data_IF_542846657182
#
_entry.id   IF_542846657182
#
_cell.length_a   1.000
_cell.length_b   1.000
_cell.length_c   1.000
_cell.angle_alpha   90.00
_cell.angle_beta   90.00
_cell.angle_gamma   90.00
#
_symmetry.space_group_name_H-M   'P 1'
#
loop_
_entity.id
_entity.type
_entity.pdbx_description
1 polymer ?
#
# COMPACT_ATOMS: atom_id res chain seq x y z
N UNK A 1 -33.47 -0.08 -21.73
CA UNK A 1 -32.47 -1.18 -21.94
C UNK A 1 -32.81 -2.30 -22.15
N UNK A 2 -33.34 -3.30 -22.80
CA UNK A 2 -33.49 -4.52 -22.97
C UNK A 2 -33.05 -5.56 -21.80
N UNK A 3 -33.86 -6.60 -21.28
CA UNK A 3 -33.61 -7.63 -20.31
C UNK A 3 -31.79 -8.30 -20.43
N UNK A 4 -31.21 -8.52 -19.28
CA UNK A 4 -29.94 -8.88 -19.25
C UNK A 4 -30.00 -10.13 -19.38
N UNK A 5 -28.85 -10.89 -20.37
CA UNK A 5 -28.87 -12.23 -21.30
C UNK A 5 -28.52 -13.01 -20.03
N UNK A 6 -29.21 -14.09 -19.12
CA UNK A 6 -28.00 -14.60 -18.30
C UNK A 6 -26.78 -15.69 -18.82
N UNK A 7 -27.09 -16.40 -19.96
CA UNK A 7 -25.97 -16.77 -20.56
C UNK A 7 -24.84 -16.23 -21.17
N UNK A 8 -24.95 -14.78 -21.18
CA UNK A 8 -24.01 -14.06 -22.00
C UNK A 8 -23.74 -12.89 -21.08
N UNK A 9 -24.39 -12.24 -20.78
CA UNK A 9 -24.15 -11.10 -19.92
C UNK A 9 -23.82 -11.30 -18.38
N UNK A 10 -22.15 -12.47 -18.31
CA UNK A 10 -22.01 -12.65 -17.02
C UNK A 10 -21.76 -11.30 -15.74
N UNK A 11 -21.94 -11.37 -14.58
CA UNK A 11 -21.66 -10.60 -13.81
C UNK A 11 -20.14 -9.98 -13.57
N UNK A 12 -19.16 -11.04 -13.12
CA UNK A 12 -18.11 -11.11 -13.80
C UNK A 12 -17.58 -11.59 -14.90
N UNK A 13 -16.59 -10.69 -15.78
CA UNK A 13 -16.37 -11.17 -17.09
C UNK A 13 -15.12 -10.88 -17.09
N UNK A 14 -14.31 -11.75 -18.11
CA UNK A 14 -12.94 -11.04 -18.10
C UNK A 14 -12.46 -10.05 -18.74
N UNK A 15 -13.58 -9.05 -19.20
CA UNK A 15 -12.88 -7.77 -19.38
C UNK A 15 -12.66 -7.17 -17.74
N UNK A 16 -13.40 -7.54 -16.99
CA UNK A 16 -13.41 -6.97 -15.39
C UNK A 16 -12.59 -7.16 -15.02
N UNK A 17 -12.16 -8.45 -15.40
CA UNK A 17 -10.73 -9.27 -14.70
C UNK A 17 -9.33 -8.90 -15.09
N UNK A 18 -9.38 -8.57 -16.42
CA UNK A 18 -8.22 -7.90 -16.83
C UNK A 18 -8.20 -6.75 -16.84
N UNK A 19 -9.01 -5.54 -16.70
CA UNK A 19 -9.20 -4.11 -16.08
C UNK A 19 -8.75 -3.88 -14.15
N UNK A 20 -9.12 -5.02 -13.80
CA UNK A 20 -9.03 -5.32 -12.13
C UNK A 20 -7.38 -5.80 -11.96
N UNK A 21 -6.77 -6.74 -12.29
CA UNK A 21 -6.07 -7.52 -11.85
C UNK A 21 -4.99 -6.92 -12.77
N UNK A 22 -4.80 -6.67 -14.38
CA UNK A 22 -3.85 -6.90 -15.22
C UNK A 22 -3.75 -5.08 -15.66
N UNK A 23 -4.58 -4.45 -14.70
CA UNK A 23 -4.23 -2.83 -15.33
C UNK A 23 -4.32 -2.30 -13.76
N UNK A 24 -5.05 -2.07 -13.50
CA UNK A 24 -4.93 -0.91 -11.70
C UNK A 24 -4.26 -1.56 -10.95
N UNK A 25 -4.48 -2.95 -10.59
CA UNK A 25 -3.96 -3.84 -9.63
C UNK A 25 -2.44 -3.80 -9.93
N UNK A 26 -2.14 -3.82 -11.31
CA UNK A 26 -0.46 -3.82 -11.23
C UNK A 26 0.12 -2.45 -10.91
N UNK A 27 -0.30 -1.43 -11.34
CA UNK A 27 0.00 0.00 -10.86
C UNK A 27 -0.45 -0.06 -9.38
N UNK A 28 -1.24 -0.74 -8.97
CA UNK A 28 -1.31 -0.27 -7.10
C UNK A 28 -0.26 -0.91 -6.77
N UNK A 29 0.17 -2.24 -7.07
CA UNK A 29 1.36 -3.16 -6.70
C UNK A 29 2.54 -1.97 -7.05
N UNK A 30 2.68 -1.22 -8.17
CA UNK A 30 4.22 -0.82 -8.12
C UNK A 30 4.07 0.66 -7.35
N UNK A 31 2.95 0.78 -7.08
CA UNK A 31 2.87 1.93 -5.97
C UNK A 31 3.33 1.61 -4.81
N UNK A 32 3.24 0.52 -4.15
CA UNK A 32 3.28 0.00 -3.17
C UNK A 32 4.91 -0.68 -3.21
N UNK A 33 5.37 -0.75 -4.28
CA UNK A 33 6.68 -1.45 -3.96
C UNK A 33 7.66 -0.09 -4.03
N UNK A 34 6.63 1.25 -4.57
CA UNK A 34 7.47 2.14 -4.79
C UNK A 34 8.07 2.97 -3.27
N UNK A 35 7.00 2.72 -2.70
CA UNK A 35 7.00 3.59 -1.25
C UNK A 35 7.76 2.30 -0.40
N UNK A 36 8.09 0.90 -0.54
CA UNK A 36 8.21 -0.20 0.19
C UNK A 36 10.33 0.15 -0.12
N UNK A 37 10.45 0.53 -1.27
CA UNK A 37 11.76 0.88 -1.98
C UNK A 37 12.63 2.10 -1.39
N UNK A 38 11.95 3.24 -1.37
CA UNK A 38 11.79 4.06 -1.01
C UNK A 38 12.25 4.49 0.71
N UNK A 39 11.32 4.10 1.68
CA UNK A 39 11.82 3.52 3.09
C UNK A 39 12.92 2.65 3.38
N UNK A 40 13.22 1.97 2.92
CA UNK A 40 14.69 1.02 2.58
C UNK A 40 15.71 2.16 2.69
N UNK A 41 15.55 2.58 1.10
CA UNK A 41 16.61 3.40 0.86
C UNK A 41 16.62 4.66 1.80
N UNK A 42 16.16 5.68 2.31
CA UNK A 42 15.99 6.27 3.76
C UNK A 42 16.62 5.43 4.97
N UNK A 43 16.60 4.47 5.22
CA UNK A 43 16.99 4.16 6.32
C UNK A 43 18.56 3.43 5.81
N UNK A 44 18.89 3.48 4.41
CA UNK A 44 20.25 3.35 4.48
C UNK A 44 20.12 1.88 3.19
N UNK A 45 19.52 0.75 3.27
CA UNK A 45 18.87 -0.17 2.06
C UNK A 45 18.66 0.04 0.95
N UNK A 46 19.62 0.34 0.18
CA UNK A 46 19.62 0.63 -1.40
C UNK A 46 18.93 -0.36 -2.23
N UNK A 47 17.60 -0.19 -2.93
CA UNK A 47 16.94 -1.29 -3.91
C UNK A 47 17.76 -2.78 -4.42
N UNK A 48 19.18 -1.81 -4.76
CA UNK A 48 19.70 -3.13 -5.52
C UNK A 48 20.66 -3.78 -4.32
N UNK A 49 21.23 -3.53 -2.81
CA UNK A 49 21.94 -4.09 -2.07
C UNK A 49 20.43 -5.10 -1.72
N UNK A 50 19.21 -4.91 -1.71
CA UNK A 50 18.10 -5.61 -1.03
C UNK A 50 17.96 -7.15 -2.13
N UNK A 51 18.52 -7.88 -2.94
CA UNK A 51 18.88 -8.47 -3.85
C UNK A 51 19.22 -9.20 -3.07
N UNK A 52 18.89 -10.76 -2.35
CA UNK A 52 19.74 -11.89 -2.05
C UNK A 52 19.72 -11.44 -0.36
N UNK A 53 19.55 -10.11 0.18
CA UNK A 53 19.82 -10.37 1.59
C UNK A 53 18.78 -10.69 2.70
N UNK A 54 17.54 -11.75 1.79
CA UNK A 54 16.13 -11.82 2.49
C UNK A 54 17.25 -13.21 3.80
N UNK A 55 17.84 -14.13 3.10
CA UNK A 55 18.42 -14.95 4.28
C UNK A 55 19.12 -14.10 5.26
N UNK A 56 20.09 -13.07 5.43
CA UNK A 56 20.89 -12.58 6.46
C UNK A 56 19.82 -11.87 6.97
N UNK A 57 18.72 -10.96 6.24
CA UNK A 57 17.73 -10.37 7.14
C UNK A 57 16.31 -10.85 7.78
N UNK A 58 16.23 -12.22 8.10
CA UNK A 58 15.35 -13.33 8.65
C UNK A 58 16.03 -13.83 9.52
N UNK A 59 17.80 -13.86 9.46
CA UNK A 59 18.22 -14.41 10.93
C UNK A 59 18.70 -14.26 12.09
N UNK A 60 17.82 -14.73 13.19
CA UNK A 60 18.04 -14.65 14.19
C UNK A 60 19.12 -13.80 14.94
N UNK A 61 20.41 -14.55 14.37
CA UNK A 61 21.15 -14.79 15.34
C UNK A 61 22.64 -13.27 14.56
N UNK A 62 22.55 -13.32 13.56
CA UNK A 62 22.84 -12.16 12.58
C UNK A 62 22.45 -10.92 13.12
N UNK A 63 23.64 -9.95 13.97
CA UNK A 63 23.32 -8.80 14.51
C UNK A 63 24.15 -7.69 13.46
N UNK A 64 24.95 -8.20 12.45
CA UNK A 64 25.64 -6.89 11.99
C UNK A 64 25.64 -6.82 10.52
N UNK A 65 24.51 -6.78 10.34
CA UNK A 65 23.78 -6.78 8.38
C UNK A 65 24.17 -5.35 8.45
N UNK A 66 25.51 -5.03 7.15
CA UNK A 66 25.81 -3.92 6.33
C UNK A 66 24.77 -3.78 5.39
N UNK A 67 24.10 -2.55 5.22
CA UNK A 67 23.70 -1.85 5.08
C UNK A 67 24.48 -0.81 3.73
N UNK A 68 23.95 -0.28 2.87
CA UNK A 68 24.55 0.10 1.69
C UNK A 68 25.93 1.32 1.92
N UNK A 69 25.17 2.02 3.03
CA UNK A 69 26.42 2.76 3.94
C UNK A 69 27.39 2.43 4.93
N UNK A 70 27.27 1.26 4.96
CA UNK A 70 28.67 0.19 5.74
C UNK A 70 28.12 0.66 7.58
N UNK A 71 26.71 0.75 7.76
CA UNK A 71 26.25 0.40 8.86
C UNK A 71 26.07 -0.92 9.32
N UNK A 72 26.20 -1.60 10.69
CA UNK A 72 26.05 -2.29 11.09
C UNK A 72 24.66 -2.65 12.01
N UNK A 73 23.07 -3.27 11.68
CA UNK A 73 22.08 -3.35 11.58
C UNK A 73 21.74 -4.37 12.24
N UNK A 74 21.60 -4.47 14.09
CA UNK A 74 20.72 -5.48 14.68
C UNK A 74 19.67 -5.92 14.31
N UNK A 75 19.25 -7.94 14.06
CA UNK A 75 18.21 -8.27 14.17
C UNK A 75 17.02 -7.22 14.74
N UNK A 76 16.55 -6.53 15.68
CA UNK A 76 15.53 -5.88 16.18
C UNK A 76 15.12 -4.22 15.47
N UNK A 77 16.28 -3.62 14.55
CA UNK A 77 16.23 -2.35 14.25
C UNK A 77 15.85 -2.84 13.07
N UNK A 78 16.26 -3.49 12.04
CA UNK A 78 15.87 -3.92 11.06
C UNK A 78 14.16 -5.00 10.84
N UNK A 79 14.38 -5.37 11.59
CA UNK A 79 12.69 -5.76 11.86
C UNK A 79 11.55 -4.00 11.71
N UNK A 80 12.31 -3.74 12.82
CA UNK A 80 11.46 -2.31 12.78
C UNK A 80 11.40 -2.01 12.06
N UNK A 81 12.50 -1.47 10.67
CA UNK A 81 12.30 -0.71 9.60
C UNK A 81 11.26 -1.98 8.60
N UNK A 82 11.49 -2.92 8.75
CA UNK A 82 11.05 -4.15 7.87
C UNK A 82 9.02 -3.90 8.28
N UNK A 83 8.79 -3.29 9.68
CA UNK A 83 7.02 -3.54 9.77
C UNK A 83 6.56 -2.46 9.55
N UNK A 84 7.66 -0.85 10.07
CA UNK A 84 7.52 0.13 9.20
C UNK A 84 7.31 0.62 7.78
N UNK A 85 7.81 -0.69 6.69
CA UNK A 85 7.67 -0.77 5.36
C UNK A 85 6.43 -1.38 5.26
N UNK A 86 5.88 -1.97 5.69
CA UNK A 86 4.73 -3.16 5.59
C UNK A 86 3.41 -2.51 6.37
N UNK A 87 3.88 -1.06 6.83
CA UNK A 87 2.55 -0.19 7.65
C UNK A 87 2.44 1.09 6.55
N UNK A 88 3.66 0.75 5.87
CA UNK A 88 3.64 2.11 4.56
C UNK A 88 3.20 1.18 3.38
N UNK A 89 3.87 0.21 2.94
CA UNK A 89 2.74 -0.56 2.05
C UNK A 89 1.19 -0.17 2.15
N UNK A 90 0.64 -1.04 3.14
CA UNK A 90 -0.89 -0.59 3.75
C UNK A 90 -0.86 0.71 3.40
N UNK A 91 -0.58 1.79 3.87
CA UNK A 91 -1.02 3.35 3.76
C UNK A 91 -1.14 3.52 2.45
N UNK A 92 0.05 2.68 1.48
CA UNK A 92 -0.32 3.20 -0.01
C UNK A 92 -1.37 2.22 -0.38
N UNK A 93 -1.74 1.55 -0.14
CA UNK A 93 -2.70 0.58 -0.95
C UNK A 93 -3.98 1.61 -0.07
N UNK A 94 -4.35 1.97 0.65
CA UNK A 94 -5.66 3.42 0.79
C UNK A 94 -5.28 4.19 0.06
N UNK A 95 -4.33 5.31 -0.28
CA UNK A 95 -4.35 6.26 -0.62
C UNK A 95 -4.76 5.84 -2.34
N UNK A 96 -4.19 4.83 -3.01
CA UNK A 96 -4.62 4.51 -4.79
C UNK A 96 -6.00 3.96 -4.14
N UNK A 97 -6.90 3.18 -3.48
CA UNK A 97 -7.65 3.01 -3.08
C UNK A 97 -8.86 4.09 -3.99
N UNK A 98 -8.00 5.35 -3.29
CA UNK A 98 -9.09 6.39 -3.15
C UNK A 98 -9.75 6.80 -4.99
N UNK A 99 -8.32 6.55 -5.36
CA UNK A 99 -8.69 6.89 -7.01
C UNK A 99 -9.56 5.42 -7.60
N UNK A 100 -9.22 4.20 -6.87
CA UNK A 100 -9.77 3.21 -8.02
C UNK A 100 -11.49 3.47 -7.38
N UNK A 101 -11.62 3.20 -6.11
CA UNK A 101 -13.12 3.85 -5.92
C UNK A 101 -14.00 4.91 -6.54
N UNK A 102 -13.18 6.07 -6.96
CA UNK A 102 -13.98 6.86 -7.78
C UNK A 102 -13.97 6.50 -9.04
N UNK A 103 -12.84 5.78 -9.85
CA UNK A 103 -13.14 5.28 -11.13
C UNK A 103 -13.99 4.27 -11.17
N UNK A 104 -14.25 3.31 -10.05
CA UNK A 104 -15.36 2.15 -10.19
C UNK A 104 -16.78 2.48 -10.33
N UNK A 105 -17.13 4.07 -9.44
CA UNK A 105 -18.04 4.59 -9.42
C UNK A 105 -18.46 4.93 -10.71
N UNK A 106 -17.77 5.23 -11.85
CA UNK A 106 -18.64 5.11 -13.07
C UNK A 106 -17.37 4.49 -14.23
N UNK A 107 -18.96 3.33 -14.68
CA UNK A 107 -17.81 2.55 -16.12
C UNK A 107 -17.82 3.10 -17.30
N UNK A 108 -18.73 4.42 -17.71
CA UNK A 108 -18.74 5.27 -18.48
C UNK A 108 -18.78 6.48 -19.11
N UNK A 109 -19.34 7.05 -18.01
CA UNK A 109 -19.54 8.33 -17.55
C UNK A 109 -18.58 9.17 -16.84
N UNK A 110 -18.02 10.16 -17.38
CA UNK A 110 -17.25 10.80 -16.60
C UNK A 110 -17.00 11.33 -15.49
N UNK A 111 -16.54 11.20 -14.47
CA UNK A 111 -16.76 11.65 -13.49
C UNK A 111 -16.92 13.21 -12.84
N UNK A 112 -16.43 13.97 -13.93
CA UNK A 112 -17.60 15.27 -13.72
C UNK A 112 -18.66 15.49 -14.25
N UNK A 113 -18.81 14.45 -15.43
CA UNK A 113 -20.24 14.78 -15.83
C UNK A 113 -21.24 14.32 -14.69
N UNK A 114 -20.56 12.92 -14.01
CA UNK A 114 -22.08 12.21 -12.72
C UNK A 114 -22.06 12.88 -11.88
N UNK A 115 -21.09 13.88 -11.15
CA UNK A 115 -20.60 14.17 -10.57
C UNK A 115 -20.35 13.53 -8.82
N UNK A 116 -19.76 13.60 -7.69
CA UNK A 116 -19.64 12.81 -6.54
C UNK A 116 -20.89 13.76 -5.87
N UNK A 117 -22.08 13.24 -6.01
CA UNK A 117 -23.31 13.21 -4.87
C UNK A 117 -23.49 12.53 -3.99
N UNK A 118 -23.04 10.88 -4.02
CA UNK A 118 -22.94 10.04 -3.40
C UNK A 118 -22.58 10.02 -2.04
N UNK A 119 -22.89 10.23 -1.00
CA UNK A 119 -22.94 10.78 0.62
C UNK A 119 -22.38 9.73 0.74
N UNK A 120 -22.57 8.48 0.73
CA UNK A 120 -22.27 7.10 1.70
C UNK A 120 -20.59 6.68 1.24
N UNK A 121 -20.44 7.10 -0.01
CA UNK A 121 -19.64 6.89 -0.87
C UNK A 121 -18.32 7.95 -0.50
N UNK A 122 -18.65 9.26 0.06
CA UNK A 122 -17.61 10.30 0.39
C UNK A 122 -17.24 10.25 1.90
N UNK A 123 -18.34 9.28 2.72
CA UNK A 123 -18.12 9.11 3.86
C UNK A 123 -17.33 7.99 4.21
N UNK A 124 -17.09 6.72 3.42
CA UNK A 124 -16.60 5.36 3.11
C UNK A 124 -14.70 6.17 3.22
N UNK A 125 -14.82 6.95 1.84
CA UNK A 125 -13.34 7.68 2.23
C UNK A 125 -12.77 8.43 3.10
N UNK A 126 -13.12 8.98 4.06
CA UNK A 126 -13.21 9.60 5.16
C UNK A 126 -13.11 8.42 6.11
N UNK A 127 -13.29 7.52 6.64
CA UNK A 127 -13.33 6.41 7.76
C UNK A 127 -12.10 5.57 7.34
N UNK A 128 -12.60 5.23 5.88
CA UNK A 128 -11.20 4.59 5.47
C UNK A 128 -9.57 5.25 6.07
N UNK A 129 -9.65 6.16 5.40
CA UNK A 129 -8.63 7.23 5.87
C UNK A 129 -8.11 7.67 7.30
N UNK A 130 -9.56 7.65 8.11
CA UNK A 130 -9.51 7.52 9.66
C UNK A 130 -9.07 6.12 10.24
N UNK A 131 -9.71 4.84 9.83
CA UNK A 131 -9.15 3.95 10.05
C UNK A 131 -7.52 3.72 9.91
N UNK A 132 -7.19 4.00 8.45
CA UNK A 132 -5.64 3.54 8.49
C UNK A 132 -5.03 4.46 9.36
N UNK A 133 -5.26 6.10 9.33
CA UNK A 133 -4.47 6.37 10.32
C UNK A 133 -4.26 6.13 11.89
N UNK A 134 -5.58 5.46 12.35
CA UNK A 134 -5.98 5.43 13.76
C UNK A 134 -4.95 3.68 13.51
N UNK A 135 -5.38 2.95 12.66
CA UNK A 135 -3.87 1.71 12.54
C UNK A 135 -2.96 1.96 12.93
N UNK A 136 -2.05 2.94 12.02
CA UNK A 136 -0.70 3.70 12.23
C UNK A 136 -0.72 4.20 13.75
N UNK A 137 -0.99 5.22 14.10
CA UNK A 137 -0.76 5.95 14.93
C UNK A 137 -1.17 5.67 16.66
N UNK A 138 -2.33 4.61 16.90
CA UNK A 138 -2.54 4.49 18.05
C UNK A 138 -1.41 3.42 18.74
N UNK A 139 -1.08 4.28 20.31
CA UNK A 139 -0.17 3.31 20.98
C UNK A 139 -0.90 1.72 20.94
N UNK A 140 0.09 0.77 21.08
CA UNK A 140 -0.11 -0.77 21.18
C UNK A 140 -0.30 -1.37 19.85
N UNK A 141 -0.44 -0.75 18.72
CA UNK A 141 -0.53 -1.31 17.32
C UNK A 141 0.91 -1.78 17.07
N UNK A 142 2.09 -1.60 16.83
CA UNK A 142 3.37 -2.05 17.23
C UNK A 142 3.60 -3.35 17.61
N UNK A 143 2.42 -3.96 19.06
CA UNK A 143 2.57 -5.04 19.56
C UNK A 143 1.85 -5.79 18.29
N UNK A 144 0.14 -5.60 18.56
CA UNK A 144 -0.93 -6.28 17.97
C UNK A 144 -0.97 -6.51 16.97
N UNK A 145 -0.32 -5.38 15.57
CA UNK A 145 -0.99 -5.77 13.90
C UNK A 145 0.87 -5.37 13.70
N UNK A 146 1.95 -5.27 14.66
CA UNK A 146 3.25 -4.50 14.03
C UNK A 146 3.00 -3.52 13.33
N UNK A 147 2.08 -2.80 13.61
CA UNK A 147 2.12 -1.02 13.23
C UNK A 147 2.86 -0.52 13.22
N UNK A 148 3.82 0.16 12.51
CA UNK A 148 5.14 1.36 13.31
C UNK A 148 4.44 3.07 12.75
N UNK A 149 4.61 3.97 13.71
CA UNK A 149 4.37 5.09 12.83
C UNK A 149 4.96 5.42 11.70
N UNK A 150 4.82 5.96 10.49
CA UNK A 150 5.46 6.95 9.63
C UNK A 150 5.73 7.94 10.05
N UNK A 151 6.83 8.14 9.82
CA UNK A 151 7.18 10.02 9.35
C UNK A 151 6.39 10.51 8.40
N UNK A 152 6.33 11.68 8.38
CA UNK A 152 6.03 12.51 7.38
C UNK A 152 6.95 13.26 7.20
N UNK A 153 6.53 13.20 5.45
CA UNK A 153 7.73 14.09 4.52
C UNK A 153 8.49 15.54 4.98
N UNK A 154 7.18 16.19 5.64
CA UNK A 154 7.85 17.44 6.10
C UNK A 154 8.55 17.43 7.57
N UNK A 155 9.03 16.41 7.95
CA UNK A 155 10.11 16.10 9.00
C UNK A 155 11.48 16.15 8.19
N UNK A 156 11.46 16.34 7.07
CA UNK A 156 12.84 16.17 6.62
C UNK A 156 13.35 17.54 5.76
N UNK A 157 12.40 18.79 6.07
CA UNK A 157 12.93 20.20 5.37
C UNK A 157 13.52 20.47 6.83
#
# INVERSE_FOLDING_TARGET
>A
RQPRNPKTDKLVNERLISMAYGQIGMIQALGGFFTYFVILAENGFLPIHLLGLRVDWDDRWINDVEDSYGQQWTYEQRKIVEFTCHTAFFVSIVVVQWADLVICKTRRNSVFQQGMKNKILIFGLFEETALAAFLSYCPGMGVALRMYPLKTLTQYS
#
